data_IF_180730407450
#
_entry.id   IF_180730407450
#
_cell.length_a   1.000
_cell.length_b   1.000
_cell.length_c   1.000
_cell.angle_alpha   90.00
_cell.angle_beta   90.00
_cell.angle_gamma   90.00
#
_symmetry.space_group_name_H-M   'P 1'
#
loop_
_entity.id
_entity.type
_entity.pdbx_description
1 polymer ?
#
# COMPACT_ATOMS: atom_id res chain seq x y z
N UNK A 1 12.76 4.93 14.54
CA UNK A 1 13.32 6.06 14.24
C UNK A 1 12.95 7.08 13.51
N UNK A 2 12.09 7.46 12.47
CA UNK A 2 11.88 8.67 12.37
C UNK A 2 10.54 9.02 12.86
N UNK A 3 9.42 8.65 13.12
CA UNK A 3 8.28 8.70 14.12
C UNK A 3 8.19 8.68 15.33
N UNK A 4 9.28 7.71 15.58
CA UNK A 4 9.12 7.61 17.09
C UNK A 4 9.74 9.00 17.97
N UNK A 5 10.30 9.73 16.98
CA UNK A 5 11.01 10.97 17.87
C UNK A 5 9.73 12.27 17.63
N UNK A 6 8.83 11.93 17.00
CA UNK A 6 7.29 12.80 16.71
C UNK A 6 6.54 12.39 17.84
N UNK A 7 6.26 11.39 18.81
CA UNK A 7 5.52 11.69 19.80
C UNK A 7 5.54 10.57 21.06
N UNK A 8 4.98 11.35 22.30
CA UNK A 8 5.92 11.04 23.49
C UNK A 8 6.11 9.15 23.84
N UNK A 9 7.18 8.79 24.61
CA UNK A 9 7.00 7.55 24.83
C UNK A 9 6.24 6.64 25.05
N UNK A 10 5.01 7.37 26.31
CA UNK A 10 3.47 6.87 26.48
C UNK A 10 2.49 6.72 24.99
N UNK A 11 2.98 7.23 23.85
CA UNK A 11 2.02 7.02 23.12
C UNK A 11 2.36 6.02 21.77
N UNK A 12 3.77 5.56 21.93
CA UNK A 12 4.23 5.11 20.86
C UNK A 12 3.71 3.14 21.20
N UNK A 13 3.25 2.98 22.22
CA UNK A 13 2.59 1.57 21.85
C UNK A 13 1.01 1.73 21.29
N UNK A 14 0.43 2.75 21.08
CA UNK A 14 -0.61 3.09 20.51
C UNK A 14 -0.38 2.76 18.88
N UNK A 15 0.83 4.46 18.41
CA UNK A 15 1.04 4.03 17.25
C UNK A 15 1.90 3.42 16.21
N UNK A 16 2.65 2.48 17.12
CA UNK A 16 3.16 1.23 16.55
C UNK A 16 1.88 -0.29 16.65
N UNK A 17 0.68 0.08 17.29
CA UNK A 17 -0.03 -0.94 17.51
C UNK A 17 -1.11 -0.71 16.08
N UNK A 18 -1.26 0.50 15.99
CA UNK A 18 -1.90 1.44 14.58
C UNK A 18 -1.09 1.11 13.12
N UNK A 19 0.02 1.26 13.62
CA UNK A 19 0.84 1.09 12.19
C UNK A 19 0.60 -0.98 11.81
N UNK A 20 0.76 -1.44 12.87
CA UNK A 20 0.66 -3.03 12.38
C UNK A 20 -0.71 -3.49 12.15
N UNK A 21 -1.43 -3.09 13.07
CA UNK A 21 -3.23 -3.16 12.31
C UNK A 21 -2.95 -2.48 10.68
N UNK A 22 -2.88 -1.74 10.45
CA UNK A 22 -2.83 -0.98 9.15
C UNK A 22 -2.25 -2.17 8.58
N UNK A 23 -0.52 -2.67 8.51
CA UNK A 23 -0.14 -3.94 7.73
C UNK A 23 -0.58 -5.15 8.19
N UNK A 24 -1.10 -5.47 8.83
CA UNK A 24 -2.09 -6.46 9.03
C UNK A 24 -3.50 -6.87 8.09
N UNK A 25 -3.95 -5.48 8.12
CA UNK A 25 -5.12 -5.78 6.98
C UNK A 25 -4.42 -5.93 5.80
N UNK A 26 -3.71 -5.08 5.07
CA UNK A 26 -2.94 -4.92 3.90
C UNK A 26 -2.45 -6.31 3.26
N UNK A 27 -1.68 -7.28 4.49
CA UNK A 27 -1.42 -8.60 4.26
C UNK A 27 -2.61 -9.42 4.28
N UNK A 28 -3.65 -9.66 4.56
CA UNK A 28 -4.77 -10.36 4.12
C UNK A 28 -5.33 -9.83 2.80
N UNK A 29 -5.44 -8.56 2.68
CA UNK A 29 -6.31 -8.30 1.30
C UNK A 29 -5.21 -8.43 0.27
N UNK A 30 -3.83 -8.43 -0.30
CA UNK A 30 -3.17 -7.95 -0.51
C UNK A 30 -2.76 -9.22 -1.56
N UNK A 31 -2.54 -10.59 -0.93
CA UNK A 31 -2.39 -11.81 -1.37
C UNK A 31 -4.28 -12.00 -2.05
N UNK A 32 -5.18 -11.76 -1.61
CA UNK A 32 -6.35 -12.05 -2.47
C UNK A 32 -6.73 -10.93 -3.48
N UNK A 33 -6.39 -10.06 -3.53
CA UNK A 33 -6.48 -9.11 -4.43
C UNK A 33 -5.41 -9.15 -6.20
N UNK A 34 -3.91 -9.73 -5.27
CA UNK A 34 -3.47 -9.93 -6.23
C UNK A 34 -3.82 -11.17 -7.38
N UNK A 35 -3.72 -12.18 -6.50
CA UNK A 35 -4.12 -13.74 -6.62
C UNK A 35 -5.44 -13.91 -7.59
N UNK A 36 -6.57 -12.96 -7.40
CA UNK A 36 -7.52 -12.77 -8.07
C UNK A 36 -7.36 -11.85 -9.40
N UNK A 37 -6.44 -11.26 -9.36
CA UNK A 37 -6.05 -10.22 -10.35
C UNK A 37 -5.26 -11.46 -11.75
N UNK A 38 -4.53 -12.40 -10.61
CA UNK A 38 -3.57 -13.17 -11.70
C UNK A 38 -4.17 -13.97 -12.58
N UNK A 39 -5.13 -14.77 -11.83
CA UNK A 39 -6.61 -15.90 -12.17
C UNK A 39 -7.26 -14.90 -13.39
N UNK A 40 -7.52 -13.92 -12.81
CA UNK A 40 -8.21 -13.06 -13.73
C UNK A 40 -7.74 -13.59 -15.65
N UNK A 41 -6.05 -12.92 -15.60
CA UNK A 41 -6.08 -12.59 -16.59
C UNK A 41 -4.65 -13.77 -17.04
N UNK A 42 -5.24 -15.04 -16.44
CA UNK A 42 -4.22 -16.38 -16.73
C UNK A 42 -4.95 -17.35 -16.81
N UNK A 43 -6.62 -17.12 -16.99
CA UNK A 43 -7.35 -18.24 -17.31
C UNK A 43 -7.83 -18.66 -18.83
N UNK A 44 -8.92 -19.80 -18.68
CA UNK A 44 -8.46 -20.07 -20.43
C UNK A 44 -9.45 -19.10 -20.93
N UNK A 45 -10.28 -18.82 -20.20
CA UNK A 45 -11.33 -17.64 -21.03
C UNK A 45 -11.11 -16.30 -20.67
N UNK A 46 -10.05 -15.98 -20.60
CA UNK A 46 -9.22 -14.67 -20.29
C UNK A 46 -9.36 -14.12 -22.03
N UNK A 47 -9.93 -12.41 -21.91
CA UNK A 47 -9.66 -11.93 -23.17
C UNK A 47 -8.69 -11.88 -23.57
N UNK A 48 -7.09 -11.30 -22.66
CA UNK A 48 -5.75 -11.60 -23.20
C UNK A 48 -5.04 -12.31 -21.96
N UNK A 49 -4.22 -13.17 -22.41
CA UNK A 49 -3.05 -13.41 -21.22
C UNK A 49 -2.08 -13.07 -21.01
N UNK A 50 -2.56 -12.33 -19.64
CA UNK A 50 -1.31 -11.23 -19.58
C UNK A 50 -0.75 -11.54 -18.15
N UNK A 51 -0.19 -12.28 -17.37
CA UNK A 51 0.42 -13.19 -15.92
C UNK A 51 0.95 -11.78 -14.90
N UNK A 52 1.41 -10.77 -15.84
CA UNK A 52 1.61 -9.08 -15.37
C UNK A 52 0.66 -8.26 -14.71
N UNK A 53 -0.35 -8.47 -14.77
CA UNK A 53 -1.36 -7.84 -14.41
C UNK A 53 -1.20 -7.05 -12.21
N UNK A 54 -1.44 -8.16 -12.05
CA UNK A 54 -0.80 -8.28 -10.48
C UNK A 54 -0.30 -6.80 -10.14
N UNK A 55 1.43 -7.06 -11.47
CA UNK A 55 2.42 -6.28 -11.16
C UNK A 55 2.30 -4.16 -11.27
N UNK A 56 0.91 -4.35 -12.89
CA UNK A 56 0.23 -3.32 -13.12
C UNK A 56 -0.29 -2.74 -11.79
N UNK A 57 -0.99 -3.92 -11.16
CA UNK A 57 -1.96 -2.70 -10.27
C UNK A 57 -1.28 -2.66 -9.06
N UNK A 58 -0.28 -3.11 -8.44
CA UNK A 58 0.63 -2.65 -7.97
C UNK A 58 1.89 -1.57 -7.66
N UNK A 59 2.16 -1.46 -9.13
CA UNK A 59 2.89 -0.34 -9.54
C UNK A 59 1.87 1.19 -9.37
N UNK A 60 0.65 0.74 -10.10
CA UNK A 60 -0.56 2.09 -10.10
C UNK A 60 -0.82 2.60 -8.39
N UNK A 61 -0.66 1.94 -7.44
CA UNK A 61 -0.86 2.11 -5.75
C UNK A 61 0.46 2.13 -5.11
N UNK A 62 1.53 2.29 -5.70
CA UNK A 62 2.91 2.85 -5.93
C UNK A 62 2.81 4.12 -6.10
N UNK A 63 2.53 4.31 -7.19
CA UNK A 63 2.68 6.01 -7.94
C UNK A 63 1.64 6.39 -7.23
N UNK A 64 0.36 6.30 -6.90
CA UNK A 64 -0.67 6.41 -6.45
C UNK A 64 -0.38 7.44 -4.43
N UNK A 65 0.69 6.45 -3.93
CA UNK A 65 1.19 6.84 -2.79
C UNK A 65 2.50 7.74 -2.80
N UNK A 66 2.84 7.88 -3.73
CA UNK A 66 4.31 8.38 -4.37
C UNK A 66 3.47 9.55 -4.61
N UNK A 67 2.25 10.18 -5.48
CA UNK A 67 1.85 11.06 -5.35
C UNK A 67 1.39 11.91 -4.13
N UNK A 68 0.81 10.96 -3.60
CA UNK A 68 0.28 11.76 -2.14
C UNK A 68 1.13 11.96 -1.61
N UNK A 69 2.31 11.46 -1.09
CA UNK A 69 3.76 11.80 -0.50
C UNK A 69 4.12 12.88 -1.33
N UNK A 70 4.66 12.76 -2.43
CA UNK A 70 5.14 14.06 -2.91
C UNK A 70 4.05 15.40 -2.57
N UNK A 71 2.85 15.79 -2.54
CA UNK A 71 1.51 16.42 -2.34
C UNK A 71 1.64 16.75 -0.71
N UNK A 72 1.72 15.81 -0.02
CA UNK A 72 1.83 16.30 1.31
C UNK A 72 3.09 17.09 1.73
N UNK A 73 4.56 16.70 1.48
CA UNK A 73 5.71 17.17 1.54
C UNK A 73 5.63 18.72 0.73
N UNK A 74 4.83 19.04 -0.56
CA UNK A 74 5.04 19.86 -0.69
C UNK A 74 4.13 21.01 -0.40
N UNK A 75 2.84 20.81 0.26
CA UNK A 75 2.01 21.70 1.55
C UNK A 75 2.76 22.01 2.69
N UNK A 76 3.34 20.83 2.86
CA UNK A 76 4.36 21.42 4.38
C UNK A 76 5.91 22.41 4.19
N UNK A 77 5.82 22.27 2.93
CA UNK A 77 6.84 23.58 2.70
C UNK A 77 7.07 24.64 2.36
N UNK A 78 5.18 24.87 2.32
CA UNK A 78 4.79 26.29 2.23
C UNK A 78 4.62 27.10 3.50
N UNK A 79 4.41 26.21 4.84
CA UNK A 79 4.17 26.55 6.29
C UNK A 79 5.81 26.96 6.80
#
# INVERSE_FOLDING_TARGET
>A
GIMAGQVPPREQGELQGGLTSMVSVTTIIGPVMMTSLFYYFTNHGAPVYFPGAPFIAASVLVLGSLILVLRTFRINKIK
#
